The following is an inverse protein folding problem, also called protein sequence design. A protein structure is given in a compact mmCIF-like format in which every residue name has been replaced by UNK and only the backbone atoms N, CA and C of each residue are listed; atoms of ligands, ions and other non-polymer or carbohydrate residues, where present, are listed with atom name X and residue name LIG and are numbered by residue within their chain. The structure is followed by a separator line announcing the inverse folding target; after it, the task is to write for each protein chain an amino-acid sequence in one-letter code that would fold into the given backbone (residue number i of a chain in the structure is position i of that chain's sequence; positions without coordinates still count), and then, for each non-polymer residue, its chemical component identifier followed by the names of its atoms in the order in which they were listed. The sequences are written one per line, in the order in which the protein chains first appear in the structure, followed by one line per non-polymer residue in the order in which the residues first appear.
data_IF_008095024318
#
_entry.id   IF_008095024318
#
_cell.length_a   1.000
_cell.length_b   1.000
_cell.length_c   1.000
_cell.angle_alpha   90.00
_cell.angle_beta   90.00
_cell.angle_gamma   90.00
#
_symmetry.space_group_name_H-M   'P 1'
#
loop_
_entity.id
_entity.type
_entity.pdbx_description
1 polymer ?
#
# COMPACT_ATOMS: atom_id res chain seq x y z
N UNK A 1 -8.13 -32.59 -25.39
CA UNK A 1 -7.61 -31.13 -25.09
C UNK A 1 -8.43 -31.30 -24.09
N UNK A 2 -7.88 -30.89 -22.72
CA UNK A 2 -8.52 -30.52 -21.39
C UNK A 2 -8.45 -29.19 -21.64
N UNK A 3 -9.49 -28.17 -21.28
CA UNK A 3 -9.56 -26.54 -21.03
C UNK A 3 -8.91 -26.68 -19.57
N UNK A 4 -8.00 -25.79 -19.81
CA UNK A 4 -7.31 -25.02 -18.84
C UNK A 4 -8.33 -24.42 -17.57
N UNK A 5 -8.77 -25.17 -16.66
CA UNK A 5 -9.58 -24.16 -15.81
C UNK A 5 -9.19 -23.01 -15.43
N UNK A 6 -9.05 -21.86 -15.97
CA UNK A 6 -8.78 -20.39 -15.83
C UNK A 6 -8.90 -20.16 -14.35
N UNK A 7 -8.50 -20.24 -13.18
CA UNK A 7 -8.10 -19.61 -11.71
C UNK A 7 -7.86 -18.29 -12.11
N UNK A 8 -8.75 -17.46 -12.81
CA UNK A 8 -8.34 -15.96 -12.67
C UNK A 8 -9.31 -15.76 -11.81
N UNK A 9 -9.78 -15.54 -10.16
CA UNK A 9 -9.44 -15.09 -9.31
C UNK A 9 -9.65 -13.59 -9.45
N UNK A 10 -9.81 -12.02 -9.90
CA UNK A 10 -9.15 -11.03 -9.80
C UNK A 10 -7.62 -11.13 -9.08
N UNK A 11 -6.94 -10.64 -10.00
CA UNK A 11 -5.86 -10.72 -9.72
C UNK A 11 -5.69 -9.69 -8.70
N UNK A 12 -5.94 -9.57 -7.43
CA UNK A 12 -6.16 -8.49 -6.37
C UNK A 12 -4.79 -7.69 -6.54
N UNK A 13 -4.62 -6.53 -6.63
CA UNK A 13 -3.50 -6.04 -6.13
C UNK A 13 -2.76 -5.89 -5.17
N UNK A 14 -1.77 -6.62 -4.79
CA UNK A 14 -1.51 -6.80 -3.45
C UNK A 14 -1.24 -5.35 -2.58
N UNK A 15 -1.73 -5.09 -1.78
CA UNK A 15 -1.90 -3.63 -1.01
C UNK A 15 -1.11 -3.39 0.02
N UNK A 16 -0.47 -2.37 -0.25
CA UNK A 16 0.92 -1.82 0.45
C UNK A 16 0.51 -0.71 1.35
N UNK A 17 0.25 -0.82 2.58
CA UNK A 17 -0.06 0.28 3.51
C UNK A 17 1.01 1.07 3.99
N UNK A 18 1.53 1.94 4.00
CA UNK A 18 2.31 2.77 4.85
C UNK A 18 1.90 3.67 6.30
N UNK A 19 2.57 2.98 7.43
CA UNK A 19 2.11 3.99 8.63
C UNK A 19 3.63 4.94 8.69
N UNK A 20 3.25 5.87 8.41
CA UNK A 20 4.29 7.33 8.66
C UNK A 20 4.22 7.69 7.17
N UNK A 21 4.12 8.96 6.06
CA UNK A 21 4.53 8.98 4.93
C UNK A 21 5.37 10.19 4.64
N UNK A 22 6.75 9.45 4.90
CA UNK A 22 8.01 10.42 5.45
C UNK A 22 9.07 10.29 4.11
N UNK A 23 10.51 10.54 3.81
CA UNK A 23 11.02 10.15 2.76
C UNK A 23 10.92 9.18 2.67
N UNK A 24 10.87 8.23 3.74
CA UNK A 24 11.55 6.76 3.04
C UNK A 24 10.42 6.35 2.34
N UNK A 25 8.87 6.41 2.83
CA UNK A 25 7.79 5.98 2.49
C UNK A 25 7.73 6.14 1.21
N UNK A 26 8.23 7.26 0.75
CA UNK A 26 8.35 8.27 -0.52
C UNK A 26 8.89 7.67 -1.66
N UNK A 27 9.73 7.30 -1.14
CA UNK A 27 11.42 7.06 -1.99
C UNK A 27 10.81 5.02 -2.30
N UNK A 28 10.40 4.38 -1.43
CA UNK A 28 10.04 2.79 -1.36
C UNK A 28 8.61 3.70 -2.68
N UNK A 29 7.53 3.98 -2.59
CA UNK A 29 6.34 4.10 -3.70
C UNK A 29 6.85 4.85 -4.64
N UNK A 30 7.94 5.96 -4.64
CA UNK A 30 8.35 6.16 -5.94
C UNK A 30 9.37 4.79 -7.21
N UNK A 31 9.84 4.20 -6.42
CA UNK A 31 10.32 2.97 -6.62
C UNK A 31 9.50 1.84 -7.14
N UNK A 32 8.41 1.51 -6.90
CA UNK A 32 7.16 0.72 -6.92
C UNK A 32 6.27 1.04 -7.40
N UNK A 33 5.60 2.57 -8.03
CA UNK A 33 4.44 2.51 -8.14
C UNK A 33 4.01 2.23 -9.36
N UNK A 34 4.53 2.13 -10.65
CA UNK A 34 4.61 1.45 -11.73
C UNK A 34 4.89 0.09 -11.65
N UNK A 35 4.89 -0.56 -10.86
CA UNK A 35 4.96 -2.32 -10.77
C UNK A 35 3.47 -2.76 -10.96
N UNK A 36 3.45 -3.56 -11.55
CA UNK A 36 2.27 -4.46 -11.58
C UNK A 36 1.73 -5.09 -10.71
N UNK A 37 0.52 -5.42 -10.61
CA UNK A 37 -0.34 -6.13 -9.22
C UNK A 37 0.11 -5.19 -7.71
N UNK A 38 0.66 -3.85 -7.95
CA UNK A 38 0.78 -3.48 -6.40
C UNK A 38 -0.42 -2.04 -6.40
N UNK A 39 -0.41 -2.04 -5.12
CA UNK A 39 -2.14 -0.90 -4.70
C UNK A 39 -0.81 -0.47 -3.50
N UNK A 40 -1.38 1.09 -3.22
CA UNK A 40 -0.54 1.56 -1.73
C UNK A 40 -1.97 2.51 -1.46
N UNK A 41 -1.61 2.69 -0.07
CA UNK A 41 -2.03 3.66 0.78
C UNK A 41 -1.16 3.92 1.57
N UNK A 42 -1.89 5.09 2.58
CA UNK A 42 -1.15 5.42 3.79
C UNK A 42 -1.61 5.82 5.07
N UNK A 43 -1.34 6.03 6.18
CA UNK A 43 -2.11 6.76 7.03
C UNK A 43 -0.80 7.43 8.04
N UNK A 44 -0.97 8.78 8.24
CA UNK A 44 0.12 9.95 8.55
C UNK A 44 -1.02 10.82 9.32
N UNK A 45 0.02 11.72 10.16
CA UNK A 45 -0.63 12.66 11.70
C UNK A 45 -1.16 14.05 10.41
N UNK A 46 -0.58 13.83 9.17
CA UNK A 46 -1.01 14.67 8.01
C UNK A 46 -1.07 14.15 6.64
N UNK A 47 -2.10 14.76 5.75
CA UNK A 47 -2.36 14.13 4.53
C UNK A 47 -1.11 14.66 3.77
N UNK A 48 -0.54 14.26 3.02
CA UNK A 48 0.61 14.55 1.74
C UNK A 48 -0.08 14.41 0.13
N UNK A 49 0.71 15.56 -0.81
CA UNK A 49 0.19 15.70 -1.77
C UNK A 49 0.61 14.66 -2.41
N UNK A 50 0.14 13.73 -2.42
CA UNK A 50 0.48 12.48 -3.29
C UNK A 50 -0.93 11.80 -3.63
N UNK A 51 -0.79 10.87 -5.06
CA UNK A 51 -1.68 10.25 -5.40
C UNK A 51 -2.43 9.35 -5.31
N UNK A 52 -1.85 8.72 -3.71
CA UNK A 52 -2.77 7.87 -3.17
C UNK A 52 -3.62 7.66 -1.72
N UNK A 53 -4.54 6.79 -1.65
CA UNK A 53 -5.55 6.95 -0.76
C UNK A 53 -4.99 7.29 1.07
N UNK A 54 -5.31 8.16 1.55
CA UNK A 54 -5.08 8.69 2.62
C UNK A 54 -5.85 8.26 3.98
N UNK A 55 -5.81 7.73 4.79
CA UNK A 55 -6.77 7.14 5.67
C UNK A 55 -6.41 7.51 6.94
N UNK A 56 -7.70 8.16 7.75
CA UNK A 56 -7.58 9.31 8.57
C UNK A 56 -7.45 8.16 9.97
N UNK A 57 -7.64 6.89 9.68
CA UNK A 57 -7.70 6.07 10.98
C UNK A 57 -6.56 4.80 10.45
N UNK A 58 -6.11 4.23 11.49
CA UNK A 58 -5.33 3.22 11.29
C UNK A 58 -5.81 2.24 10.90
N UNK A 59 -7.27 1.80 11.48
CA UNK A 59 -8.15 0.98 11.50
C UNK A 59 -8.43 0.72 9.73
N UNK A 60 -8.48 1.67 8.67
CA UNK A 60 -8.78 1.81 7.72
C UNK A 60 -7.90 1.10 6.88
N UNK A 61 -6.50 1.64 7.31
CA UNK A 61 -4.84 1.44 6.37
C UNK A 61 -4.91 -0.02 6.81
N UNK A 62 -5.62 -0.72 8.33
CA UNK A 62 -5.31 -2.10 8.19
C UNK A 62 -6.15 -3.15 7.75
N UNK A 63 -7.37 -2.67 7.33
CA UNK A 63 -8.84 -3.26 6.35
C UNK A 63 -7.95 -2.86 5.40
N UNK A 64 -7.33 -2.40 5.05
CA UNK A 64 -7.07 -2.32 3.16
C UNK A 64 -6.10 -2.84 3.00
N UNK A 65 -4.77 -3.32 3.76
CA UNK A 65 -3.34 -3.84 3.74
C UNK A 65 -3.32 -5.20 3.82
N UNK A 66 -2.54 -6.12 2.84
CA UNK A 66 -2.18 -7.34 2.87
C UNK A 66 -0.63 -7.10 3.82
N UNK A 67 -0.02 -6.32 3.30
CA UNK A 67 1.02 -5.83 3.73
C UNK A 67 1.50 -4.38 4.26
N UNK A 68 2.11 -4.04 5.94
CA UNK A 68 2.22 -2.82 6.46
C UNK A 68 3.56 -2.59 6.45
N UNK A 69 4.06 -1.61 6.29
CA UNK A 69 5.36 -0.81 6.24
C UNK A 69 5.18 -0.13 7.53
N UNK A 70 6.22 0.13 8.18
CA UNK A 70 6.61 1.00 9.20
C UNK A 70 7.24 1.98 8.94
N UNK A 71 7.06 2.76 8.27
CA UNK A 71 7.91 3.95 8.06
C UNK A 71 8.25 5.29 8.68
N UNK A 72 7.07 5.45 9.97
CA UNK A 72 7.63 6.30 11.11
C UNK A 72 9.00 5.68 11.72
N UNK A 73 9.31 6.93 12.78
CA UNK A 73 10.65 6.65 13.17
C UNK A 73 10.55 5.92 14.06
N UNK A 74 11.30 5.33 14.93
CA UNK A 74 11.22 4.20 16.43
C UNK A 74 10.85 5.11 17.75
N UNK A 75 10.06 5.20 18.17
CA UNK A 75 9.80 5.70 19.61
C UNK A 75 11.57 5.16 20.39
N UNK A 76 12.41 6.04 20.65
CA UNK A 76 13.40 6.49 21.65
C UNK A 76 12.96 5.70 22.83
#
# INVERSE_FOLDING_TARGET
MLSQVNFRGKSDKMKHGFIGFGNLARAIYEGLKEEEGMSFAYFARSRKEVPIPFYEKLEQLVHFSDVLWLAVKPQD
#
